data_IF_752801654722
#
_entry.id   IF_752801654722
#
_cell.length_a   1.000
_cell.length_b   1.000
_cell.length_c   1.000
_cell.angle_alpha   90.00
_cell.angle_beta   90.00
_cell.angle_gamma   90.00
#
_symmetry.space_group_name_H-M   'P 1'
#
loop_
_entity.id
_entity.type
_entity.pdbx_description
1 polymer ?
#
# COMPACT_ATOMS: atom_id res chain seq x y z
N UNK A 1 -2.41 -28.36 1.15
CA UNK A 1 -3.47 -27.56 1.01
C UNK A 1 -2.77 -26.35 0.35
N UNK A 2 -3.46 -25.39 -0.17
CA UNK A 2 -3.59 -24.43 -0.75
C UNK A 2 -2.10 -22.95 0.38
N UNK A 3 -1.40 -22.41 -0.37
CA UNK A 3 -1.17 -21.40 1.41
C UNK A 3 -2.15 -19.83 0.98
N UNK A 4 -2.42 -19.07 2.35
CA UNK A 4 -2.88 -18.46 2.22
C UNK A 4 -2.99 -16.51 0.93
N UNK A 5 -1.35 -16.35 0.45
CA UNK A 5 -1.69 -15.84 -0.76
C UNK A 5 -2.12 -16.15 -1.82
N UNK A 6 -2.26 -17.78 -2.38
CA UNK A 6 -2.60 -17.93 -3.24
C UNK A 6 -4.13 -18.16 -3.27
N UNK A 7 -4.56 -18.47 -2.24
CA UNK A 7 -5.84 -18.37 -1.57
C UNK A 7 -6.53 -17.48 -2.11
N UNK A 8 -6.32 -16.22 -1.58
CA UNK A 8 -6.35 -14.62 -1.74
C UNK A 8 -6.19 -14.15 -2.85
N UNK A 9 -5.48 -14.69 -4.19
CA UNK A 9 -5.12 -14.33 -5.43
C UNK A 9 -5.89 -14.74 -6.15
N UNK A 10 -6.86 -15.80 -5.92
CA UNK A 10 -7.25 -16.92 -6.70
C UNK A 10 -6.60 -17.53 -7.76
N UNK A 11 -5.18 -18.05 -7.12
CA UNK A 11 -4.25 -18.37 -7.80
C UNK A 11 -3.82 -20.24 -7.46
N UNK A 12 -4.55 -20.98 -8.43
CA UNK A 12 -3.83 -22.47 -7.87
C UNK A 12 -2.59 -22.41 -7.15
N UNK A 13 -2.45 -22.96 -6.41
CA UNK A 13 -1.15 -23.82 -5.21
C UNK A 13 -0.54 -24.82 -5.48
N UNK A 14 0.49 -25.49 -5.68
CA UNK A 14 1.27 -26.97 -5.98
C UNK A 14 2.18 -26.49 -4.78
N UNK A 15 3.00 -27.88 -4.78
CA UNK A 15 4.60 -27.87 -3.81
C UNK A 15 5.02 -26.68 -4.28
N UNK A 16 5.42 -27.09 -5.52
CA UNK A 16 6.43 -25.57 -5.99
C UNK A 16 5.69 -24.11 -6.25
N UNK A 17 5.01 -23.98 -5.36
CA UNK A 17 4.34 -22.37 -4.93
C UNK A 17 5.55 -21.77 -4.19
N UNK A 18 5.80 -20.41 -5.23
CA UNK A 18 6.70 -19.56 -5.15
C UNK A 18 6.18 -18.82 -4.17
N UNK A 19 4.75 -18.21 -3.63
CA UNK A 19 4.07 -17.58 -2.79
C UNK A 19 4.22 -18.24 -1.12
N UNK A 20 4.38 -19.38 -1.42
CA UNK A 20 4.19 -20.70 0.32
C UNK A 20 6.09 -19.89 1.33
N UNK A 21 6.62 -20.29 0.60
CA UNK A 21 7.97 -19.23 1.64
C UNK A 21 8.19 -18.27 1.99
N UNK A 22 7.17 -16.91 0.94
CA UNK A 22 7.07 -15.56 0.86
C UNK A 22 6.45 -15.35 2.23
N UNK A 23 5.58 -16.38 2.91
CA UNK A 23 4.45 -15.89 3.89
C UNK A 23 5.01 -16.58 4.95
N UNK A 24 6.07 -17.73 5.29
CA UNK A 24 6.31 -18.37 6.82
C UNK A 24 7.01 -17.43 7.81
N UNK A 25 7.13 -16.35 7.39
CA UNK A 25 7.78 -15.50 8.58
C UNK A 25 6.32 -14.88 9.07
N UNK A 26 5.11 -14.76 8.66
CA UNK A 26 3.72 -14.36 8.90
C UNK A 26 3.16 -14.85 10.13
N UNK A 27 2.86 -15.02 11.42
CA UNK A 27 2.22 -15.87 11.94
C UNK A 27 0.76 -16.39 11.74
N UNK A 28 0.14 -15.51 11.46
CA UNK A 28 -1.63 -15.49 11.79
C UNK A 28 -1.34 -16.14 10.04
N UNK A 29 -2.71 -17.02 9.62
CA UNK A 29 -3.10 -17.23 8.18
C UNK A 29 -3.87 -15.74 7.68
N UNK A 30 -4.66 -15.32 8.26
CA UNK A 30 -5.26 -14.23 8.41
C UNK A 30 -4.36 -13.28 7.78
N UNK A 31 -3.22 -12.88 8.49
CA UNK A 31 -2.32 -11.78 8.64
C UNK A 31 -1.38 -12.16 6.77
N UNK A 32 -1.42 -13.66 7.01
CA UNK A 32 -0.60 -13.56 5.66
C UNK A 32 -1.52 -12.78 4.47
N UNK A 33 -2.78 -13.58 4.43
CA UNK A 33 -3.69 -13.14 3.88
C UNK A 33 -4.20 -11.37 3.40
N UNK A 34 -3.97 -10.31 4.48
CA UNK A 34 -4.22 -9.28 4.03
C UNK A 34 -2.95 -8.51 3.66
N UNK A 35 -1.50 -9.15 4.51
CA UNK A 35 -0.55 -8.84 3.21
C UNK A 35 -0.22 -8.96 2.09
N UNK A 36 -0.70 -10.20 1.52
CA UNK A 36 -0.73 -10.55 -0.07
C UNK A 36 -1.95 -9.74 -1.08
N UNK A 37 -2.94 -9.32 -0.22
CA UNK A 37 -4.15 -8.81 -0.75
C UNK A 37 -3.32 -7.42 -1.13
N UNK A 38 -3.09 -6.62 0.17
CA UNK A 38 -2.32 -5.31 0.40
C UNK A 38 -1.40 -5.08 -0.64
N UNK A 39 -0.11 -5.95 -1.03
CA UNK A 39 0.51 -5.94 -1.32
C UNK A 39 0.44 -5.90 -3.17
N UNK A 40 -0.24 -6.82 -3.45
CA UNK A 40 -1.31 -7.02 -4.95
C UNK A 40 -2.11 -6.21 -5.20
N UNK A 41 -2.81 -5.75 -4.14
CA UNK A 41 -3.34 -4.37 -4.90
C UNK A 41 -2.40 -3.24 -5.07
N UNK A 42 -0.93 -3.29 -4.36
CA UNK A 42 -0.15 -1.75 -4.71
C UNK A 42 0.32 -2.13 -6.39
N UNK A 43 1.19 -2.99 -6.12
CA UNK A 43 1.96 -3.51 -7.22
C UNK A 43 1.24 -4.32 -8.79
N UNK A 44 0.11 -4.87 -8.39
CA UNK A 44 -0.61 -5.67 -9.12
C UNK A 44 -0.38 -6.99 -8.85
N UNK A 45 -1.19 -7.64 -9.25
CA UNK A 45 -1.21 -9.23 -9.20
C UNK A 45 0.15 -10.10 -10.33
N UNK A 46 0.14 -9.37 -11.30
CA UNK A 46 1.07 -9.85 -12.08
C UNK A 46 2.69 -9.20 -11.70
N UNK A 47 2.74 -8.00 -11.42
CA UNK A 47 3.83 -6.99 -10.71
C UNK A 47 4.56 -7.82 -9.32
N UNK A 48 3.35 -8.54 -8.41
CA UNK A 48 3.79 -9.23 -7.34
C UNK A 48 4.48 -10.93 -7.84
N UNK A 49 3.83 -11.22 -8.75
CA UNK A 49 4.89 -12.97 -9.54
C UNK A 49 5.81 -12.28 -10.38
N UNK A 50 6.00 -11.21 -10.97
CA UNK A 50 7.21 -10.88 -11.73
C UNK A 50 8.22 -10.54 -10.56
N UNK A 51 7.98 -9.64 -9.56
CA UNK A 51 8.97 -9.67 -8.55
C UNK A 51 9.53 -10.82 -7.67
N UNK A 52 8.44 -11.63 -7.15
CA UNK A 52 9.04 -12.87 -6.54
C UNK A 52 9.69 -13.88 -7.69
N UNK A 53 9.56 -13.84 -9.00
CA UNK A 53 10.17 -14.84 -9.17
C UNK A 53 11.79 -14.24 -10.21
N UNK A 54 11.84 -13.31 -9.65
CA UNK A 54 13.04 -12.54 -10.17
C UNK A 54 14.15 -12.34 -9.23
N UNK A 55 14.10 -13.18 -8.14
CA UNK A 55 15.03 -13.64 -7.43
C UNK A 55 14.98 -14.93 -6.86
N UNK A 56 16.54 -15.64 -5.97
CA UNK A 56 16.45 -16.61 -6.05
C UNK A 56 15.05 -16.86 -5.21
N UNK A 57 15.09 -18.30 -4.28
CA UNK A 57 13.83 -18.99 -3.59
C UNK A 57 14.47 -18.06 -1.58
N UNK A 58 15.74 -18.37 -1.64
CA UNK A 58 16.41 -17.91 -0.40
C UNK A 58 15.77 -16.17 -0.21
N UNK A 59 15.91 -15.71 -1.03
CA UNK A 59 15.64 -13.84 -1.22
C UNK A 59 13.60 -13.77 -0.99
N UNK A 60 13.39 -14.38 -2.03
CA UNK A 60 11.73 -14.28 -1.50
C UNK A 60 10.91 -13.98 -0.72
N UNK A 61 11.09 -14.68 0.55
CA UNK A 61 10.89 -13.62 1.99
C UNK A 61 11.21 -12.42 2.23
N UNK A 62 12.68 -12.23 2.12
CA UNK A 62 12.57 -10.37 2.19
C UNK A 62 12.58 -9.75 1.19
N UNK A 63 12.56 -10.09 0.38
CA UNK A 63 11.85 -9.63 -1.28
C UNK A 63 9.94 -8.95 -0.47
N UNK A 64 9.60 -9.98 -0.27
CA UNK A 64 8.01 -9.83 -0.38
C UNK A 64 7.98 -9.06 1.14
N UNK A 65 9.04 -8.89 1.70
CA UNK A 65 8.77 -8.19 3.28
C UNK A 65 9.31 -6.58 2.55
N UNK A 66 10.01 -6.11 1.66
CA UNK A 66 10.48 -4.84 1.03
C UNK A 66 9.45 -4.68 0.17
N UNK A 67 8.50 -5.66 -0.11
CA UNK A 67 7.47 -4.81 -1.12
C UNK A 67 6.67 -4.20 -0.08
N UNK A 68 5.77 -4.97 0.88
CA UNK A 68 5.02 -4.83 2.49
C UNK A 68 5.75 -3.66 2.41
N UNK A 69 7.18 -3.28 3.22
CA UNK A 69 7.53 -1.64 3.80
C UNK A 69 7.23 -0.65 2.74
N UNK A 70 7.45 -1.01 0.74
CA UNK A 70 7.28 -0.07 0.20
C UNK A 70 5.68 0.51 0.12
N UNK A 71 5.25 -0.56 -0.45
CA UNK A 71 3.49 -0.52 -0.41
C UNK A 71 3.40 0.14 0.45
N UNK A 72 3.72 0.44 2.19
CA UNK A 72 2.70 0.48 3.49
C UNK A 72 3.62 2.29 3.28
N UNK A 73 4.76 2.65 2.88
CA UNK A 73 5.47 3.77 2.94
C UNK A 73 4.80 4.74 1.70
N UNK A 74 4.40 3.96 0.59
CA UNK A 74 3.83 5.01 -0.32
C UNK A 74 2.77 5.17 0.04
N UNK A 75 1.35 4.65 1.00
CA UNK A 75 0.35 4.78 1.25
C UNK A 75 0.37 5.98 2.54
N UNK A 76 1.29 5.62 3.16
CA UNK A 76 1.08 6.57 4.41
C UNK A 76 2.39 7.64 3.80
N UNK A 77 3.26 7.64 3.14
CA UNK A 77 4.09 9.19 2.27
C UNK A 77 3.72 9.11 0.74
N UNK A 78 3.12 9.26 -0.08
CA UNK A 78 2.60 9.11 -1.08
C UNK A 78 3.65 9.41 -2.25
N UNK A 79 4.23 10.70 -1.52
CA UNK A 79 5.53 11.04 -2.91
C UNK A 79 6.66 10.92 -2.45
N UNK A 80 7.23 10.62 -0.97
CA UNK A 80 8.43 9.80 -1.07
C UNK A 80 8.36 8.86 -0.11
N UNK A 81 7.60 7.89 -0.54
CA UNK A 81 7.31 6.47 0.15
C UNK A 81 7.89 5.97 1.43
N UNK A 82 8.74 4.84 1.81
CA UNK A 82 9.63 4.19 2.60
C UNK A 82 10.53 5.31 3.04
N UNK A 83 11.15 5.78 1.72
CA UNK A 83 12.67 5.88 1.81
C UNK A 83 12.50 7.65 2.41
N UNK A 84 11.41 8.22 2.75
CA UNK A 84 11.04 9.59 2.70
C UNK A 84 10.71 9.61 4.40
N UNK A 85 10.14 8.45 5.12
CA UNK A 85 9.99 7.90 5.81
C UNK A 85 11.61 7.75 7.07
N UNK A 86 12.24 7.01 6.14
CA UNK A 86 13.32 6.76 6.90
C UNK A 86 14.52 7.99 6.86
N UNK A 87 14.66 9.01 5.87
CA UNK A 87 15.32 10.00 5.94
C UNK A 87 14.87 11.06 7.18
N UNK A 88 13.38 10.76 7.26
CA UNK A 88 12.37 12.25 7.90
C UNK A 88 12.85 11.79 9.48
N UNK A 89 13.54 10.58 9.78
CA UNK A 89 13.44 9.62 10.86
C UNK A 89 12.26 9.24 11.68
N UNK A 90 10.88 9.52 10.56
CA UNK A 90 9.82 8.27 10.88
C UNK A 90 9.59 7.23 10.13
N UNK A 91 10.56 5.94 10.80
CA UNK A 91 10.78 5.06 10.17
C UNK A 91 9.58 4.19 10.86
N UNK A 92 9.20 4.61 11.87
CA UNK A 92 8.08 3.82 13.56
C UNK A 92 7.05 4.12 12.65
N UNK A 93 6.45 4.83 11.98
CA UNK A 93 5.19 5.49 10.75
C UNK A 93 4.68 3.87 9.90
N UNK A 94 6.42 3.71 9.25
CA UNK A 94 6.22 2.95 8.33
C UNK A 94 6.03 1.17 9.00
N UNK A 95 6.72 1.14 10.63
CA UNK A 95 6.54 -0.02 10.61
C UNK A 95 4.42 -0.08 11.20
N UNK A 96 4.45 0.69 11.79
CA UNK A 96 3.35 0.96 12.60
C UNK A 96 2.01 0.50 11.20
N UNK A 97 2.66 1.06 9.94
CA UNK A 97 1.51 0.51 8.78
C UNK A 97 1.56 -0.58 8.52
N UNK A 98 2.48 -1.31 7.98
CA UNK A 98 2.82 -2.80 8.26
C UNK A 98 1.71 -3.37 9.36
N UNK A 99 2.21 -3.36 10.70
CA UNK A 99 1.50 -3.65 11.64
C UNK A 99 0.09 -3.37 11.45
N UNK A 100 -0.78 -2.25 11.13
CA UNK A 100 -2.11 -1.88 10.53
C UNK A 100 -2.65 -3.29 9.53
N UNK A 101 -1.81 -3.03 8.38
CA UNK A 101 -1.72 -4.26 7.27
C UNK A 101 -2.10 -5.55 7.80
N UNK A 102 -1.24 -6.27 8.39
CA UNK A 102 -1.26 -7.33 9.46
C UNK A 102 -2.74 -7.78 9.84
N UNK A 103 -2.80 -6.68 10.71
CA UNK A 103 -4.16 -6.80 11.30
C UNK A 103 -5.35 -6.81 10.15
N UNK A 104 -5.40 -6.60 9.39
CA UNK A 104 -6.20 -6.08 8.38
C UNK A 104 -7.04 -4.74 8.29
N UNK A 105 -6.57 -3.59 9.00
CA UNK A 105 -6.65 -2.44 9.04
C UNK A 105 -6.40 -1.57 8.10
N UNK A 106 -7.17 -0.10 7.67
CA UNK A 106 -6.81 0.43 6.76
C UNK A 106 -6.16 1.27 6.63
N UNK A 107 -5.03 1.85 5.99
CA UNK A 107 -3.84 2.81 6.05
C UNK A 107 -4.39 4.09 5.31
N UNK A 108 -4.64 5.21 6.10
CA UNK A 108 -4.22 6.80 5.64
C UNK A 108 -3.20 7.50 5.31
N UNK A 109 -2.83 8.49 4.30
CA UNK A 109 -1.71 9.29 4.37
C UNK A 109 -1.59 9.97 5.65
N UNK A 110 -0.71 9.95 6.19
CA UNK A 110 -0.19 11.32 6.69
C UNK A 110 -0.76 12.53 6.30
N UNK A 111 -1.16 13.13 7.32
CA UNK A 111 -1.22 15.09 7.21
C UNK A 111 -0.34 15.84 6.84
N UNK A 112 0.99 15.80 7.22
CA UNK A 112 1.97 16.49 7.47
C UNK A 112 3.01 16.69 6.12
N UNK A 113 2.70 15.95 5.96
CA UNK A 113 3.38 16.04 4.23
C UNK A 113 2.59 16.43 3.26
N UNK A 114 1.55 16.65 2.98
CA UNK A 114 0.65 17.15 2.13
C UNK A 114 1.17 18.92 2.52
N UNK A 115 1.95 19.40 2.92
CA UNK A 115 2.29 20.75 3.24
C UNK A 115 3.86 21.34 3.41
N UNK A 116 4.65 20.17 2.72
CA UNK A 116 6.36 20.25 3.06
C UNK A 116 6.82 20.96 1.94
N UNK A 117 6.31 21.80 0.75
CA UNK A 117 7.29 22.55 -0.26
C UNK A 117 7.72 23.85 0.62
N UNK A 118 8.38 23.69 1.99
CA UNK A 118 9.66 24.06 2.41
C UNK A 118 10.57 23.62 1.74
N UNK A 119 11.23 24.33 0.57
CA UNK A 119 12.94 24.29 0.35
C UNK A 119 13.42 25.19 1.66
N UNK A 120 14.97 24.87 1.89
CA UNK A 120 15.45 25.73 2.52
C UNK A 120 16.72 26.30 1.94
N UNK A 121 15.19 27.72 1.78
CA UNK A 121 15.90 28.77 1.26
C UNK A 121 15.62 30.07 1.60
N UNK A 122 16.55 31.18 2.45
CA UNK A 122 16.35 32.20 3.09
C UNK A 122 15.27 33.12 2.62
N UNK A 123 14.71 34.22 3.79
CA UNK A 123 14.29 35.29 3.49
C UNK A 123 13.45 35.90 2.49
N UNK A 124 12.42 36.96 2.84
CA UNK A 124 11.40 37.65 2.40
C UNK A 124 10.61 37.25 1.05
N UNK A 125 9.04 37.66 2.02
CA UNK A 125 7.68 38.07 1.18
C UNK A 125 7.84 37.84 -0.03
N UNK A 126 6.37 37.22 -0.23
CA UNK A 126 5.00 37.88 -0.73
C UNK A 126 3.99 36.86 -0.65
N UNK A 127 3.08 37.35 -0.23
CA UNK A 127 1.65 36.59 -0.53
C UNK A 127 1.42 36.18 -2.08
N UNK A 128 0.52 34.59 -2.23
CA UNK A 128 -0.31 34.69 -3.16
C UNK A 128 -1.00 33.45 -3.38
N UNK A 129 -2.36 32.89 -2.41
CA UNK A 129 -3.03 31.82 -2.18
C UNK A 129 -3.42 31.70 -3.73
N UNK A 130 -2.81 30.34 -4.35
CA UNK A 130 -3.83 29.93 -5.15
C UNK A 130 -4.42 28.68 -4.71
N UNK A 131 -5.62 29.18 -4.34
CA UNK A 131 -6.41 27.84 -3.99
C UNK A 131 -7.22 27.06 -5.45
N UNK A 132 -6.57 26.21 -5.72
CA UNK A 132 -6.96 24.84 -6.60
C UNK A 132 -7.51 23.65 -6.39
N UNK A 133 -8.89 24.12 -5.57
CA UNK A 133 -9.68 22.82 -4.70
C UNK A 133 -10.85 22.94 -5.37
N UNK A 134 -11.07 22.22 -5.92
CA UNK A 134 -12.55 21.78 -6.93
C UNK A 134 -12.53 21.13 -7.99
N UNK A 135 -12.40 19.45 -7.72
CA UNK A 135 -13.51 18.43 -8.95
C UNK A 135 -13.71 17.37 -8.16
N UNK A 136 -14.35 17.11 -6.63
CA UNK A 136 -15.02 16.75 -6.42
C UNK A 136 -16.68 16.67 -6.13
N UNK A 137 -17.59 17.64 -6.94
CA UNK A 137 -18.72 17.81 -7.11
C UNK A 137 -19.36 17.10 -8.19
N UNK A 138 -19.30 15.45 -8.13
CA UNK A 138 -20.04 15.60 -9.09
C UNK A 138 -21.44 15.05 -8.98
N UNK A 139 -22.56 15.80 -9.34
CA UNK A 139 -23.96 15.62 -9.22
C UNK A 139 -24.67 14.67 -9.77
N UNK A 140 -25.17 13.87 -9.88
CA UNK A 140 -26.09 12.58 -10.35
C UNK A 140 -27.24 13.21 -10.49
N UNK A 141 -27.32 12.74 -11.89
CA UNK A 141 -29.14 13.14 -12.58
C UNK A 141 -29.48 11.71 -12.95
N UNK A 142 -30.54 11.28 -12.29
CA UNK A 142 -31.80 10.88 -12.30
C UNK A 142 -32.14 9.89 -13.84
N UNK A 143 -32.99 8.74 -12.88
CA UNK A 143 -33.82 8.16 -14.04
C UNK A 143 -34.86 7.29 -13.01
N UNK A 144 -36.26 8.05 -13.29
CA UNK A 144 -37.28 7.82 -13.03
C UNK A 144 -38.12 6.43 -13.22
N UNK A 145 -39.32 5.54 -11.99
CA UNK A 145 -39.80 4.89 -12.29
C UNK A 145 -40.89 5.15 -10.95
N UNK A 146 -42.44 5.88 -11.47
CA UNK A 146 -43.18 5.97 -11.11
C UNK A 146 -43.79 4.46 -10.40
N UNK A 147 -45.01 4.52 -9.47
CA UNK A 147 -45.71 3.43 -9.40
C UNK A 147 -46.72 4.06 -8.37
N UNK A 148 -47.84 4.53 -8.36
CA UNK A 148 -49.61 4.50 -7.96
C UNK A 148 -49.64 3.50 -7.36
N UNK A 149 -50.16 3.85 -6.23
CA UNK A 149 -51.65 3.05 -5.73
C UNK A 149 -51.79 4.04 -4.55
#
# INVERSE_FOLDING_TARGET
MSCNGCRVLRKGCSEGCILRPCLQWIESPEAQGHATVFVAKFFGRAGLMSFISSVPESQRPSLFQSLLFEACGRTVNPVNGAVGLLWARNWHVCQAAVETVLRGGTLSPMPDFLTDGRSPASDEASEFEVACSDIWKLKDPKSSSSFEV
#
